data_IF_883544102005
#
_entry.id   IF_883544102005
#
_cell.length_a   1.000
_cell.length_b   1.000
_cell.length_c   1.000
_cell.angle_alpha   90.00
_cell.angle_beta   90.00
_cell.angle_gamma   90.00
#
_symmetry.space_group_name_H-M   'P 1'
#
loop_
_entity.id
_entity.type
_entity.pdbx_description
1 polymer ?
#
# COMPACT_ATOMS: atom_id res chain seq x y z
N UNK A 1 -65.92 40.11 33.79
CA UNK A 1 -65.19 39.21 33.03
C UNK A 1 -64.49 39.24 32.18
N UNK A 2 -64.10 40.48 31.29
CA UNK A 2 -63.11 40.85 30.27
C UNK A 2 -61.43 39.98 30.96
N UNK A 3 -61.30 40.71 32.13
CA UNK A 3 -59.99 40.58 32.33
C UNK A 3 -59.74 39.04 32.65
N UNK A 4 -60.12 38.02 32.86
CA UNK A 4 -59.88 36.61 33.02
C UNK A 4 -59.64 35.90 32.06
N UNK A 5 -60.65 36.46 30.50
CA UNK A 5 -60.15 36.18 29.28
C UNK A 5 -58.56 36.70 28.95
N UNK A 6 -58.44 37.79 29.24
CA UNK A 6 -56.68 38.69 28.65
C UNK A 6 -55.72 38.01 29.28
N UNK A 7 -55.78 37.62 30.76
CA UNK A 7 -54.86 36.95 31.65
C UNK A 7 -54.19 35.57 31.00
N UNK A 8 -55.69 35.00 30.62
CA UNK A 8 -55.23 32.76 30.47
C UNK A 8 -55.02 33.34 29.18
N UNK A 9 -55.18 34.58 28.12
CA UNK A 9 -54.70 34.80 26.66
C UNK A 9 -52.70 34.72 26.50
N UNK A 10 -52.93 35.55 27.47
CA UNK A 10 -51.33 36.00 27.40
C UNK A 10 -50.45 35.12 28.20
N UNK A 11 -51.29 34.15 29.41
CA UNK A 11 -50.44 32.71 30.08
C UNK A 11 -50.41 31.78 28.93
N UNK A 12 -51.53 31.51 27.70
CA UNK A 12 -51.15 31.01 27.04
C UNK A 12 -50.01 31.60 25.96
N UNK A 13 -49.61 32.71 25.92
CA UNK A 13 -49.00 33.25 24.56
C UNK A 13 -47.37 33.34 25.07
N UNK A 14 -47.57 33.32 26.15
CA UNK A 14 -46.14 33.41 26.97
C UNK A 14 -45.30 31.94 27.34
N UNK A 15 -46.53 31.07 27.17
CA UNK A 15 -46.11 29.22 27.51
C UNK A 15 -45.40 29.12 25.99
N UNK A 16 -46.28 29.63 25.00
CA UNK A 16 -45.55 28.98 23.65
C UNK A 16 -44.85 29.86 22.95
N UNK A 17 -44.51 31.14 23.83
CA UNK A 17 -42.84 31.33 23.09
C UNK A 17 -42.19 30.88 23.84
N UNK A 18 -42.20 30.38 24.91
CA UNK A 18 -40.86 30.00 25.64
C UNK A 18 -40.47 28.91 25.32
N UNK A 19 -42.00 27.65 24.77
CA UNK A 19 -41.24 26.70 24.41
C UNK A 19 -40.75 26.34 22.96
N UNK A 20 -41.12 27.87 22.28
CA UNK A 20 -40.15 28.06 20.73
C UNK A 20 -38.66 28.11 20.96
N UNK A 21 -38.18 28.60 22.31
CA UNK A 21 -36.76 29.20 22.28
C UNK A 21 -36.47 27.66 23.04
N UNK A 22 -37.26 26.88 23.78
CA UNK A 22 -36.69 25.54 24.40
C UNK A 22 -36.33 24.86 23.18
N UNK A 23 -37.22 24.75 22.18
CA UNK A 23 -36.71 24.24 20.89
C UNK A 23 -35.36 24.19 20.01
N UNK A 24 -35.39 25.79 19.96
CA UNK A 24 -34.06 26.25 19.19
C UNK A 24 -32.99 25.91 19.92
N UNK A 25 -33.06 26.20 21.26
CA UNK A 25 -31.60 25.42 22.15
C UNK A 25 -31.51 24.14 22.12
N UNK A 26 -32.80 22.96 22.21
CA UNK A 26 -32.51 21.58 22.04
C UNK A 26 -31.72 21.59 20.96
N UNK A 27 -32.14 22.06 19.43
CA UNK A 27 -32.13 21.82 18.56
C UNK A 27 -30.31 22.26 18.22
N UNK A 28 -29.98 23.40 18.72
CA UNK A 28 -28.77 23.52 18.70
C UNK A 28 -27.60 22.73 18.98
N UNK A 29 -27.94 22.01 20.71
CA UNK A 29 -27.23 21.33 21.02
C UNK A 29 -27.31 19.93 20.74
N UNK A 30 -28.28 19.50 20.56
CA UNK A 30 -28.34 18.08 19.50
C UNK A 30 -27.39 17.88 18.18
N UNK A 31 -27.57 19.33 17.48
CA UNK A 31 -26.82 19.83 16.04
C UNK A 31 -24.69 19.69 16.23
N UNK A 32 -24.90 20.03 17.69
CA UNK A 32 -23.55 20.66 18.03
C UNK A 32 -23.07 19.07 18.46
N UNK A 33 -23.18 17.81 19.50
CA UNK A 33 -23.11 17.16 19.63
C UNK A 33 -22.95 16.17 18.39
N UNK A 34 -23.77 16.07 17.44
CA UNK A 34 -23.97 15.44 16.49
C UNK A 34 -22.63 15.70 15.08
N UNK A 35 -22.13 17.03 15.51
CA UNK A 35 -20.98 17.56 14.92
C UNK A 35 -19.56 17.23 15.17
N UNK A 36 -19.60 17.30 16.94
CA UNK A 36 -18.69 16.72 17.66
C UNK A 36 -18.28 15.76 17.30
N UNK A 37 -19.43 14.27 17.49
CA UNK A 37 -19.66 12.78 17.60
C UNK A 37 -18.57 12.59 15.99
N UNK A 38 -19.32 13.10 14.88
CA UNK A 38 -18.90 13.09 13.59
C UNK A 38 -17.31 13.90 13.43
N UNK A 39 -16.87 14.61 13.91
CA UNK A 39 -15.43 15.42 13.95
C UNK A 39 -14.88 14.43 14.95
N UNK A 40 -15.11 13.66 15.95
CA UNK A 40 -14.68 12.40 16.83
C UNK A 40 -14.40 11.42 15.75
N UNK A 41 -15.22 10.66 14.70
CA UNK A 41 -14.96 9.47 13.95
C UNK A 41 -14.18 10.02 13.08
N UNK A 42 -14.12 11.14 12.37
CA UNK A 42 -13.28 11.53 11.77
C UNK A 42 -11.41 11.31 12.01
N UNK A 43 -11.41 12.11 12.89
CA UNK A 43 -10.18 11.90 13.71
C UNK A 43 -9.87 10.65 14.26
N UNK A 44 -10.31 9.90 14.71
CA UNK A 44 -10.13 8.62 15.17
C UNK A 44 -10.01 7.55 13.78
N UNK A 45 -10.12 7.74 12.67
CA UNK A 45 -9.83 6.98 11.58
C UNK A 45 -8.42 6.70 11.41
N UNK A 46 -7.57 6.23 11.49
CA UNK A 46 -6.35 5.87 10.44
C UNK A 46 -6.92 5.93 9.20
N UNK A 47 -6.52 6.78 8.48
CA UNK A 47 -6.37 7.20 7.09
C UNK A 47 -5.59 5.08 6.50
N UNK A 48 -4.47 5.04 7.21
CA UNK A 48 -4.16 3.84 6.92
C UNK A 48 -3.59 2.96 8.38
N UNK A 49 -4.29 1.30 7.73
CA UNK A 49 -3.81 0.35 8.77
C UNK A 49 -2.79 -0.18 8.20
N UNK A 50 -1.61 -0.79 8.26
CA UNK A 50 -0.73 -1.32 8.38
C UNK A 50 -1.50 -3.29 7.93
N UNK A 51 -1.93 -3.13 8.55
CA UNK A 51 -3.06 -4.78 8.71
C UNK A 51 -3.60 -5.17 7.53
N UNK A 52 -4.11 -3.36 6.37
CA UNK A 52 -4.52 -4.44 5.29
C UNK A 52 -3.53 -4.42 4.16
N UNK A 53 -2.35 -4.39 4.15
CA UNK A 53 -1.36 -4.47 3.34
C UNK A 53 -0.94 -5.91 2.69
N UNK A 54 -1.76 -6.94 3.07
CA UNK A 54 -1.42 -7.73 2.46
C UNK A 54 -2.81 -9.15 2.54
N UNK A 55 -3.06 -8.69 1.54
CA UNK A 55 -4.43 -9.48 1.69
C UNK A 55 -4.23 -10.86 0.84
N UNK A 56 -2.89 -11.18 -0.03
CA UNK A 56 -2.21 -12.15 -0.24
C UNK A 56 -1.94 -13.35 0.30
N UNK A 57 -2.33 -14.30 1.28
CA UNK A 57 -2.19 -15.21 2.28
C UNK A 57 -0.62 -15.90 1.71
N UNK A 58 -0.82 -16.57 -0.04
CA UNK A 58 0.89 -17.04 0.20
C UNK A 58 1.45 -16.70 -1.10
N UNK A 59 2.80 -17.31 -1.43
CA UNK A 59 3.28 -17.49 -2.02
C UNK A 59 3.43 -19.17 -2.95
N UNK A 60 2.89 -19.36 -3.94
CA UNK A 60 3.06 -20.66 -4.86
C UNK A 60 4.34 -20.54 -5.58
N UNK A 61 5.14 -22.14 -5.59
CA UNK A 61 6.52 -22.67 -5.86
C UNK A 61 5.89 -23.14 -7.38
N UNK A 62 6.46 -22.82 -8.52
CA UNK A 62 6.16 -23.56 -9.87
C UNK A 62 7.51 -23.85 -10.48
N UNK A 63 8.00 -24.93 -11.00
CA UNK A 63 8.72 -25.06 -12.10
C UNK A 63 8.52 -24.51 -13.38
N UNK A 64 8.92 -24.17 -13.88
CA UNK A 64 7.85 -23.42 -15.79
C UNK A 64 9.97 -23.37 -16.26
N UNK A 65 9.71 -23.23 -17.50
CA UNK A 65 10.17 -23.25 -18.54
C UNK A 65 10.16 -21.86 -18.53
N UNK A 66 10.99 -20.72 -18.83
CA UNK A 66 10.66 -19.47 -19.39
C UNK A 66 11.41 -19.59 -20.87
N UNK A 67 10.46 -19.09 -21.92
CA UNK A 67 11.07 -19.33 -23.07
C UNK A 67 12.52 -18.30 -23.21
N UNK A 68 12.73 -17.19 -22.80
CA UNK A 68 12.97 -15.95 -23.64
C UNK A 68 13.81 -15.78 -22.71
N UNK A 69 14.57 -15.90 -22.10
CA UNK A 69 16.27 -15.99 -21.36
C UNK A 69 17.25 -16.58 -21.30
N UNK A 70 18.40 -16.51 -21.48
CA UNK A 70 19.05 -17.72 -20.86
C UNK A 70 19.63 -17.64 -19.42
N UNK A 71 19.30 -16.32 -18.95
CA UNK A 71 19.31 -16.15 -17.09
C UNK A 71 18.01 -16.45 -16.33
N UNK A 72 17.11 -16.55 -16.74
CA UNK A 72 15.71 -16.77 -16.55
C UNK A 72 15.62 -18.29 -15.75
N UNK A 73 16.94 -18.56 -13.99
CA UNK A 73 16.55 -19.71 -14.15
C UNK A 73 15.16 -19.76 -12.41
N UNK A 74 15.14 -18.13 -11.87
CA UNK A 74 14.50 -18.24 -10.98
C UNK A 74 13.87 -16.78 -11.28
N UNK A 75 12.67 -16.24 -10.72
CA UNK A 75 11.87 -15.38 -10.94
C UNK A 75 10.09 -15.43 -10.33
N UNK A 76 10.23 -14.32 -9.62
CA UNK A 76 8.61 -13.88 -9.42
C UNK A 76 7.58 -12.98 -10.38
N UNK A 77 6.60 -13.77 -10.57
CA UNK A 77 5.12 -13.69 -11.67
C UNK A 77 4.15 -13.03 -10.83
N UNK A 78 3.63 -11.87 -11.03
CA UNK A 78 2.43 -11.54 -10.23
C UNK A 78 1.37 -11.40 -10.98
N UNK A 79 0.62 -12.34 -12.00
CA UNK A 79 -0.43 -12.38 -12.31
C UNK A 79 -1.66 -13.18 -11.56
N UNK A 80 -2.57 -12.64 -11.25
CA UNK A 80 -3.99 -13.20 -11.01
C UNK A 80 -4.25 -13.27 -9.39
N UNK A 81 -3.82 -11.88 -8.70
CA UNK A 81 -3.59 -11.61 -7.80
C UNK A 81 -2.89 -12.80 -6.54
N UNK A 82 -2.06 -13.63 -7.32
CA UNK A 82 -1.40 -14.82 -6.92
C UNK A 82 -0.11 -14.25 -6.60
N UNK A 83 1.24 -14.21 -5.75
CA UNK A 83 2.49 -14.31 -6.21
C UNK A 83 3.01 -15.45 -6.50
N UNK A 84 3.59 -15.72 -7.68
CA UNK A 84 4.36 -17.39 -7.60
C UNK A 84 5.85 -16.63 -7.85
N UNK A 85 6.55 -17.73 -7.16
CA UNK A 85 7.69 -18.15 -7.48
C UNK A 85 8.04 -18.88 -8.87
N UNK A 86 8.60 -18.94 -10.04
CA UNK A 86 8.91 -19.76 -10.82
C UNK A 86 10.59 -19.79 -10.86
N UNK A 87 10.48 -21.33 -10.98
CA UNK A 87 12.01 -21.91 -11.39
C UNK A 87 12.46 -22.52 -12.35
N UNK A 88 13.57 -22.49 -13.26
CA UNK A 88 13.50 -23.33 -14.47
C UNK A 88 13.78 -24.56 -13.74
N UNK A 89 13.98 -25.58 -14.98
CA UNK A 89 13.93 -26.47 -14.65
C UNK A 89 16.24 -27.16 -13.72
N UNK A 90 16.41 -26.56 -14.22
CA UNK A 90 17.72 -26.23 -13.98
C UNK A 90 18.47 -26.07 -12.53
N UNK A 91 16.85 -25.49 -11.87
CA UNK A 91 16.86 -25.23 -10.30
C UNK A 91 16.29 -26.33 -9.75
N UNK A 92 16.88 -26.72 -8.30
CA UNK A 92 16.58 -27.69 -7.31
C UNK A 92 15.66 -26.53 -5.93
N UNK A 93 14.35 -26.88 -6.44
CA UNK A 93 13.25 -26.15 -5.51
C UNK A 93 13.50 -26.62 -4.45
N UNK A 94 14.28 -27.30 -3.90
CA UNK A 94 14.02 -27.93 -2.22
C UNK A 94 14.96 -27.54 -1.71
N UNK A 95 16.12 -26.65 -2.32
CA UNK A 95 17.08 -25.80 -1.68
C UNK A 95 16.10 -24.72 -1.48
N UNK A 96 15.38 -23.92 -2.42
CA UNK A 96 14.93 -22.09 -1.85
C UNK A 96 14.99 -22.35 -0.20
N UNK A 97 16.11 -20.79 -0.07
CA UNK A 97 15.64 -20.78 0.95
C UNK A 97 14.32 -19.33 1.10
N UNK A 98 13.59 -18.99 1.63
CA UNK A 98 12.54 -17.95 1.56
C UNK A 98 12.87 -17.05 2.79
N UNK A 99 12.56 -15.21 2.12
CA UNK A 99 12.20 -14.35 3.10
C UNK A 99 11.90 -13.53 2.99
N UNK A 100 11.10 -12.78 4.15
CA UNK A 100 10.56 -11.75 4.07
C UNK A 100 10.95 -10.53 4.80
N UNK A 101 10.51 -9.24 4.36
CA UNK A 101 11.25 -8.29 5.72
C UNK A 101 9.93 -7.88 6.27
N UNK A 102 10.22 -7.53 7.58
CA UNK A 102 9.01 -7.00 8.52
C UNK A 102 9.33 -5.03 8.76
N UNK A 103 8.53 -4.78 9.17
CA UNK A 103 8.42 -3.27 9.05
C UNK A 103 9.97 -2.63 9.80
N UNK A 104 10.83 -2.80 10.52
CA UNK A 104 12.06 -2.64 11.31
C UNK A 104 13.02 -3.03 10.99
N UNK A 105 12.74 -3.50 9.68
CA UNK A 105 13.94 -3.88 8.75
C UNK A 105 14.61 -5.78 9.08
N UNK A 106 13.48 -6.06 10.03
CA UNK A 106 13.98 -7.69 10.82
C UNK A 106 13.61 -8.69 9.75
N UNK A 107 14.52 -9.45 9.05
CA UNK A 107 14.45 -10.79 8.06
C UNK A 107 13.97 -11.81 8.99
N UNK A 108 12.68 -12.01 8.13
CA UNK A 108 11.77 -13.65 8.72
C UNK A 108 12.08 -14.02 7.58
N UNK A 109 12.63 -15.50 8.08
CA UNK A 109 13.03 -16.62 7.28
C UNK A 109 11.43 -17.31 7.24
N UNK A 110 11.52 -18.19 5.99
CA UNK A 110 9.94 -18.32 5.22
C UNK A 110 10.05 -20.15 5.47
N UNK A 111 9.38 -20.90 5.97
CA UNK A 111 9.62 -22.31 6.13
C UNK A 111 8.94 -22.47 4.96
N UNK A 112 9.38 -23.36 3.58
CA UNK A 112 8.86 -23.68 2.15
C UNK A 112 8.59 -25.32 2.58
N UNK A 113 7.08 -25.63 3.75
CA UNK A 113 7.03 -26.89 4.23
C UNK A 113 5.45 -27.29 3.42
N UNK A 114 5.64 -27.36 2.34
CA UNK A 114 4.20 -27.55 0.99
C UNK A 114 4.13 -26.24 0.37
N UNK A 115 3.37 -26.02 -0.60
CA UNK A 115 2.97 -24.87 -1.45
C UNK A 115 1.21 -24.86 -0.61
N UNK A 116 1.07 -23.58 -0.04
CA UNK A 116 1.90 -22.11 -0.24
C UNK A 116 2.25 -21.57 0.75
N UNK A 117 3.16 -20.95 0.55
CA UNK A 117 4.31 -20.57 2.16
C UNK A 117 3.19 -19.06 2.42
N UNK A 118 3.02 -19.04 4.01
CA UNK A 118 1.89 -18.30 4.23
C UNK A 118 2.90 -16.99 4.65
N UNK A 119 1.87 -15.54 4.37
CA UNK A 119 2.45 -14.32 4.52
C UNK A 119 1.68 -13.94 6.06
N UNK A 120 2.06 -13.38 6.87
CA UNK A 120 1.78 -12.55 8.21
C UNK A 120 1.62 -11.39 8.22
N UNK A 121 0.88 -10.49 8.77
CA UNK A 121 0.52 -9.41 9.21
C UNK A 121 2.17 -8.26 9.46
N UNK A 122 3.06 -8.95 10.27
CA UNK A 122 4.34 -8.27 10.27
C UNK A 122 5.56 -8.22 9.26
N UNK A 123 4.81 -8.62 8.18
CA UNK A 123 5.21 -8.66 6.89
C UNK A 123 5.66 -7.10 6.27
N UNK A 124 6.26 -6.74 5.30
CA UNK A 124 5.91 -5.16 4.43
C UNK A 124 5.57 -5.76 2.94
N UNK A 125 5.77 -6.74 2.52
CA UNK A 125 5.46 -7.25 1.62
C UNK A 125 6.43 -7.42 0.58
N UNK A 126 7.70 -7.19 1.05
CA UNK A 126 9.14 -7.46 0.61
C UNK A 126 9.60 -8.78 0.38
N UNK A 127 9.46 -9.81 0.12
CA UNK A 127 9.35 -10.92 -0.06
C UNK A 127 11.12 -11.63 -1.00
N UNK A 128 12.12 -12.21 -0.58
CA UNK A 128 13.16 -12.50 -1.18
C UNK A 128 13.42 -14.47 -1.41
N UNK A 129 13.87 -15.03 -2.51
CA UNK A 129 13.83 -16.14 -2.66
C UNK A 129 15.59 -16.60 -3.18
N UNK A 130 16.15 -17.53 -2.31
CA UNK A 130 18.26 -18.14 -2.70
C UNK A 130 18.25 -18.92 -2.76
N UNK A 131 18.54 -19.40 -3.89
CA UNK A 131 19.32 -20.72 -3.64
C UNK A 131 20.94 -20.48 -3.21
N UNK A 132 21.57 -21.89 -2.87
CA UNK A 132 22.76 -22.06 -2.36
C UNK A 132 23.39 -21.67 -3.90
N UNK A 133 24.53 -21.60 -4.01
CA UNK A 133 26.00 -21.42 -5.07
C UNK A 133 25.61 -22.80 -5.57
N UNK A 134 25.19 -22.88 -6.69
CA UNK A 134 25.63 -24.15 -7.68
C UNK A 134 26.38 -23.79 -9.04
N UNK A 135 27.13 -25.37 -9.82
CA UNK A 135 27.45 -25.13 -10.89
C UNK A 135 26.91 -25.96 -12.06
N UNK A 136 26.21 -24.99 -13.13
CA UNK A 136 25.21 -24.89 -14.07
C UNK A 136 25.93 -24.51 -15.83
N UNK A 137 25.74 -25.20 -16.41
CA UNK A 137 26.03 -24.53 -17.91
C UNK A 137 25.09 -23.79 -18.60
N UNK A 138 24.87 -22.79 -18.87
CA UNK A 138 23.85 -21.55 -18.80
C UNK A 138 23.58 -21.31 -19.80
N UNK A 139 24.74 -20.97 -20.60
CA UNK A 139 24.71 -20.44 -22.33
C UNK A 139 24.83 -21.88 -23.26
N UNK A 140 24.51 -22.83 -22.80
CA UNK A 140 24.76 -24.52 -23.36
C UNK A 140 26.34 -24.25 -23.93
N UNK A 141 27.42 -23.60 -23.69
CA UNK A 141 28.75 -23.58 -24.38
C UNK A 141 29.42 -24.85 -23.71
N UNK A 142 28.90 -25.93 -22.77
CA UNK A 142 29.68 -26.81 -22.46
C UNK A 142 30.80 -26.82 -21.28
N UNK A 143 30.89 -25.55 -20.77
CA UNK A 143 31.34 -25.27 -19.60
C UNK A 143 30.63 -24.76 -18.27
N UNK A 144 30.91 -25.55 -17.43
CA UNK A 144 30.08 -25.18 -15.57
C UNK A 144 30.35 -23.87 -15.14
N UNK A 145 29.54 -22.95 -15.15
CA UNK A 145 29.88 -22.13 -14.32
C UNK A 145 29.26 -22.17 -12.92
N UNK A 146 29.91 -20.93 -12.14
CA UNK A 146 29.52 -21.27 -10.55
C UNK A 146 28.48 -19.61 -10.74
N UNK A 147 27.16 -20.37 -10.38
CA UNK A 147 26.09 -19.41 -10.15
C UNK A 147 25.61 -19.22 -8.81
N UNK A 148 25.52 -17.79 -8.54
CA UNK A 148 24.50 -17.69 -7.13
C UNK A 148 23.18 -17.08 -7.80
N UNK A 149 22.00 -17.26 -7.03
CA UNK A 149 20.70 -16.78 -7.92
C UNK A 149 20.10 -16.82 -6.58
N UNK A 150 19.63 -15.38 -7.00
CA UNK A 150 18.45 -14.71 -6.17
C UNK A 150 16.78 -14.02 -7.24
N UNK A 151 15.91 -14.17 -6.29
CA UNK A 151 14.75 -13.89 -6.96
C UNK A 151 14.19 -12.84 -5.50
N UNK A 152 13.56 -11.59 -6.02
CA UNK A 152 13.64 -10.50 -5.29
C UNK A 152 11.89 -10.12 -5.73
N UNK A 153 10.83 -9.79 -5.07
CA UNK A 153 9.93 -9.12 -5.17
C UNK A 153 9.17 -8.00 -4.15
N UNK A 154 8.41 -6.81 -4.52
CA UNK A 154 8.06 -5.79 -3.66
C UNK A 154 6.75 -5.36 -3.69
N UNK A 155 5.99 -5.67 -2.89
CA UNK A 155 4.56 -5.04 -3.39
C UNK A 155 4.03 -3.73 -3.03
N UNK A 156 2.54 -3.46 -4.03
CA UNK A 156 2.50 -2.15 -4.14
C UNK A 156 2.43 -1.24 -2.92
N UNK A 157 1.99 -1.84 -1.46
CA UNK A 157 2.26 -1.01 -0.53
C UNK A 157 3.57 -0.59 -0.05
N UNK A 158 4.76 -1.31 -0.47
CA UNK A 158 6.28 -1.11 -0.55
C UNK A 158 6.94 0.17 -1.02
N UNK A 159 5.43 0.50 -2.46
CA UNK A 159 5.76 1.98 -3.43
C UNK A 159 4.91 3.17 -2.72
N UNK A 160 4.04 3.07 -2.13
CA UNK A 160 3.06 4.16 -1.16
C UNK A 160 4.34 4.91 -0.51
N UNK A 161 3.23 6.43 -0.89
CA UNK A 161 4.25 7.50 0.03
C UNK A 161 4.31 7.60 1.05
N UNK A 162 3.74 6.94 1.95
CA UNK A 162 4.36 6.79 3.49
C UNK A 162 4.88 6.13 3.69
N UNK A 163 5.11 4.53 3.21
CA UNK A 163 6.01 3.82 3.08
C UNK A 163 7.50 4.50 2.73
N UNK A 164 7.40 5.15 1.55
CA UNK A 164 8.87 6.07 1.38
C UNK A 164 9.09 6.86 1.95
N UNK A 165 8.29 7.60 2.72
CA UNK A 165 8.20 8.72 4.37
C UNK A 165 8.96 8.17 5.10
N UNK A 166 8.62 6.52 5.31
CA UNK A 166 9.05 5.74 6.67
C UNK A 166 10.09 5.40 6.19
N UNK A 167 10.46 5.03 4.80
CA UNK A 167 11.79 4.90 4.52
C UNK A 167 13.16 5.97 4.32
N UNK A 168 12.08 7.43 4.38
CA UNK A 168 13.28 8.58 3.92
C UNK A 168 14.15 8.26 5.46
N UNK A 169 13.11 8.51 6.64
CA UNK A 169 13.60 8.41 8.52
C UNK A 169 14.13 7.51 8.37
N UNK A 170 14.22 6.06 7.55
CA UNK A 170 15.38 4.98 8.23
C UNK A 170 14.22 4.06 9.16
N UNK A 171 12.78 4.40 9.20
CA UNK A 171 11.91 3.45 10.16
C UNK A 171 11.23 2.26 9.59
N UNK A 172 11.75 1.82 8.30
CA UNK A 172 11.29 0.87 7.38
C UNK A 172 12.63 0.70 6.14
N UNK A 173 12.50 -0.74 6.07
CA UNK A 173 13.33 -1.05 5.01
C UNK A 173 12.79 -2.30 3.71
N UNK A 174 13.21 -1.58 2.91
CA UNK A 174 13.38 -2.54 1.75
C UNK A 174 14.66 -3.71 0.95
N UNK A 175 15.35 -3.59 2.19
CA UNK A 175 16.42 -4.61 1.45
C UNK A 175 17.25 -5.37 2.25
N UNK A 176 17.21 -6.28 2.11
CA UNK A 176 17.45 -7.51 2.72
C UNK A 176 19.23 -7.08 3.90
N UNK A 177 19.91 -6.94 3.03
CA UNK A 177 21.40 -6.51 3.14
C UNK A 177 21.92 -8.06 4.06
N UNK A 178 22.07 -8.81 4.02
CA UNK A 178 22.54 -10.51 4.02
C UNK A 178 23.63 -10.73 3.58
N UNK A 179 24.33 -11.41 4.09
CA UNK A 179 25.25 -12.49 3.14
C UNK A 179 24.69 -13.58 2.19
N UNK A 180 23.56 -13.90 2.44
CA UNK A 180 23.00 -14.91 1.49
C UNK A 180 22.59 -15.02 0.15
N UNK A 181 22.08 -12.77 0.39
CA UNK A 181 21.91 -12.69 -0.99
C UNK A 181 22.95 -11.47 -1.47
N UNK A 182 23.96 -12.27 -1.80
CA UNK A 182 25.58 -11.23 -2.33
C UNK A 182 24.75 -10.27 -3.26
N UNK A 183 24.31 -10.93 -4.52
CA UNK A 183 23.58 -9.63 -5.51
C UNK A 183 21.84 -9.33 -5.25
N UNK A 184 21.76 -7.88 -4.46
CA UNK A 184 20.74 -7.72 -4.51
C UNK A 184 19.85 -6.24 -5.12
N UNK A 185 18.65 -6.37 -5.89
CA UNK A 185 18.20 -5.22 -6.23
C UNK A 185 17.10 -4.23 -5.23
N UNK A 186 17.70 -2.94 -4.98
CA UNK A 186 16.98 -2.22 -4.44
C UNK A 186 15.73 -1.44 -5.44
N UNK A 187 14.80 -1.33 -4.95
CA UNK A 187 14.20 -0.13 -5.54
C UNK A 187 13.81 0.95 -4.43
N UNK A 188 14.12 2.26 -4.78
CA UNK A 188 14.28 3.16 -4.35
C UNK A 188 12.24 4.09 -4.43
N UNK A 189 12.27 4.60 -5.58
CA UNK A 189 11.45 5.62 -5.75
C UNK A 189 11.31 5.67 -7.71
N UNK A 190 9.93 5.47 -8.00
CA UNK A 190 9.53 5.96 -9.35
C UNK A 190 10.43 4.98 -10.40
N UNK A 191 11.65 5.03 -11.09
CA UNK A 191 12.49 4.85 -12.62
C UNK A 191 14.04 4.19 -11.23
N UNK A 192 13.87 4.72 -10.33
CA UNK A 192 15.56 4.58 -9.55
C UNK A 192 15.48 3.46 -8.69
N UNK A 193 16.76 2.54 -9.62
CA UNK A 193 17.24 1.27 -8.56
C UNK A 193 18.77 1.18 -8.34
N UNK A 194 19.01 0.56 -7.33
CA UNK A 194 20.38 0.25 -6.50
C UNK A 194 20.29 -0.99 -6.57
N UNK A 195 21.68 -0.65 -7.21
CA UNK A 195 22.15 -2.36 -6.52
C UNK A 195 22.70 -2.75 -5.61
N UNK A 196 23.22 -3.62 -4.90
CA UNK A 196 23.96 -4.38 -3.82
C UNK A 196 25.16 -5.09 -4.46
N UNK A 197 26.21 -5.09 -3.82
CA UNK A 197 27.14 -6.56 -3.97
C UNK A 197 27.59 -6.78 -2.90
N UNK A 198 27.32 -8.02 -1.82
CA UNK A 198 28.10 -8.02 -0.55
C UNK A 198 27.51 -7.07 0.40
N UNK A 199 26.55 -6.90 0.24
CA UNK A 199 25.50 -5.51 1.58
C UNK A 199 26.29 -4.22 0.96
N UNK A 200 27.23 -4.15 -0.15
CA UNK A 200 27.47 -3.04 -0.21
C UNK A 200 27.06 -2.37 -1.87
N UNK A 201 26.77 -0.94 -1.91
CA UNK A 201 26.57 -0.41 -3.25
C UNK A 201 27.59 -0.89 -4.30
N UNK A 202 26.95 -1.67 -5.53
CA UNK A 202 27.45 -1.60 -6.31
C UNK A 202 28.43 -1.04 -7.44
N UNK A 203 29.22 -0.24 -6.86
CA UNK A 203 29.76 1.39 -7.64
C UNK A 203 30.96 0.95 -8.66
N UNK A 204 30.43 1.81 -9.95
CA UNK A 204 30.90 2.04 -11.04
C UNK A 204 31.03 0.57 -11.90
N UNK A 205 30.42 -0.40 -11.63
CA UNK A 205 30.75 -1.80 -12.17
C UNK A 205 29.54 -2.01 -13.22
N UNK A 206 30.12 -2.71 -14.63
CA UNK A 206 30.04 -3.28 -15.25
C UNK A 206 28.64 -4.63 -15.20
N UNK A 207 27.23 -4.01 -15.23
CA UNK A 207 26.67 -5.12 -15.30
C UNK A 207 25.52 -5.54 -16.53
N UNK A 208 24.83 -6.46 -16.62
CA UNK A 208 24.02 -6.81 -17.85
C UNK A 208 22.63 -6.87 -17.21
N UNK A 209 21.86 -5.99 -18.03
CA UNK A 209 20.35 -6.13 -17.08
C UNK A 209 19.30 -6.60 -18.20
N UNK A 210 19.02 -7.35 -17.83
CA UNK A 210 17.59 -7.96 -18.84
C UNK A 210 16.43 -7.81 -18.54
N UNK A 211 15.00 -7.46 -19.17
CA UNK A 211 14.00 -7.12 -19.13
C UNK A 211 13.02 -8.41 -19.46
N UNK A 212 11.78 -8.52 -19.20
CA UNK A 212 11.00 -10.03 -19.72
C UNK A 212 10.51 -8.66 -21.12
N UNK A 213 10.30 -7.43 -21.13
CA UNK A 213 10.38 -6.67 -22.13
C UNK A 213 11.04 -6.57 -23.29
N UNK A 214 12.07 -7.93 -23.75
CA UNK A 214 13.34 -7.82 -24.53
C UNK A 214 13.98 -7.08 -24.39
N UNK A 215 14.17 -5.93 -23.08
CA UNK A 215 15.22 -5.19 -23.06
C UNK A 215 16.62 -6.01 -22.60
N UNK A 216 18.07 -5.86 -23.41
CA UNK A 216 19.24 -6.88 -22.85
C UNK A 216 20.20 -6.04 -23.17
N UNK A 217 20.41 -5.12 -22.47
CA UNK A 217 21.96 -4.41 -22.22
C UNK A 217 22.89 -4.33 -21.18
N UNK A 218 24.28 -4.36 -21.89
CA UNK A 218 25.14 -3.83 -20.90
C UNK A 218 24.93 -2.56 -20.27
N UNK A 219 24.83 -2.38 -18.92
CA UNK A 219 24.80 -0.85 -18.39
C UNK A 219 26.19 -1.06 -17.47
N UNK A 220 26.72 0.34 -17.11
CA UNK A 220 27.60 1.11 -15.94
C UNK A 220 26.89 1.61 -14.66
N UNK A 221 26.95 0.86 -13.52
CA UNK A 221 26.18 1.66 -12.04
C UNK A 221 26.94 2.77 -11.77
N UNK A 222 26.57 3.63 -11.50
CA UNK A 222 26.99 5.18 -10.83
C UNK A 222 27.86 4.61 -9.39
N UNK A 223 28.51 6.15 -8.92
CA UNK A 223 29.69 5.98 -7.69
C UNK A 223 27.90 5.33 -6.29
N UNK A 224 26.99 5.94 -6.93
CA UNK A 224 26.34 5.28 -5.72
C UNK A 224 25.53 3.74 -5.59
N UNK A 225 26.30 2.83 -6.71
CA UNK A 225 25.48 1.83 -7.21
C UNK A 225 23.49 1.71 -8.35
N UNK A 226 23.50 3.45 -8.36
CA UNK A 226 22.24 3.54 -9.29
C UNK A 226 22.34 2.76 -10.43
N UNK A 227 21.52 2.17 -11.47
CA UNK A 227 20.82 2.03 -12.19
C UNK A 227 20.70 3.14 -13.30
N UNK A 228 21.09 3.52 -14.76
CA UNK A 228 20.22 4.03 -15.37
C UNK A 228 18.70 4.51 -15.20
N UNK A 229 18.04 5.16 -14.83
CA UNK A 229 16.15 5.41 -14.72
C UNK A 229 16.04 4.40 -15.96
N UNK A 230 14.94 3.48 -15.02
CA UNK A 230 14.24 2.78 -15.57
C UNK A 230 13.34 2.86 -15.82
N UNK A 231 12.19 1.71 -17.18
CA UNK A 231 11.24 2.10 -17.27
C UNK A 231 9.95 1.49 -16.19
N UNK A 232 9.48 1.93 -15.48
CA UNK A 232 8.26 0.77 -14.57
C UNK A 232 7.56 -0.11 -14.90
N UNK A 233 7.51 -0.29 -16.24
CA UNK A 233 6.92 -1.28 -16.98
C UNK A 233 7.97 -2.10 -16.95
N UNK A 234 9.16 -2.56 -17.26
CA UNK A 234 10.08 -2.75 -17.02
C UNK A 234 10.02 -3.89 -15.80
N UNK A 235 10.13 -2.62 -14.55
CA UNK A 235 10.61 -3.51 -13.45
C UNK A 235 9.37 -3.94 -12.80
N UNK A 236 7.88 -3.39 -13.43
CA UNK A 236 6.32 -4.51 -13.28
C UNK A 236 6.96 -5.60 -13.60
N UNK A 237 7.03 -5.75 -15.07
CA UNK A 237 6.91 -7.32 -15.66
C UNK A 237 8.46 -8.02 -15.47
N UNK A 238 9.24 -7.61 -15.02
CA UNK A 238 10.43 -8.38 -13.80
C UNK A 238 11.89 -8.05 -14.70
N UNK A 239 12.47 -7.57 -14.06
CA UNK A 239 14.03 -7.46 -14.56
C UNK A 239 15.20 -8.64 -13.93
N UNK A 240 16.34 -8.89 -15.07
CA UNK A 240 17.57 -9.72 -14.22
C UNK A 240 18.51 -8.45 -14.77
N UNK A 241 19.35 -8.72 -13.55
CA UNK A 241 20.45 -8.09 -13.37
C UNK A 241 21.35 -9.56 -12.84
N UNK A 242 22.50 -9.33 -14.10
CA UNK A 242 23.86 -10.42 -13.57
C UNK A 242 24.99 -9.98 -13.60
N UNK A 243 25.39 -10.19 -12.34
CA UNK A 243 27.27 -9.53 -12.17
C UNK A 243 27.47 -10.58 -12.47
N UNK A 244 29.14 -10.59 -12.93
CA UNK A 244 30.56 -11.49 -12.52
C UNK A 244 31.38 -10.50 -11.94
N UNK A 245 31.36 -11.42 -10.57
CA UNK A 245 32.26 -11.27 -9.37
C UNK A 245 33.63 -11.79 -9.98
N UNK A 246 34.89 -10.93 -9.45
CA UNK A 246 36.21 -11.55 -9.91
C UNK A 246 36.95 -12.76 -9.78
N UNK A 247 36.15 -13.53 -9.11
CA UNK A 247 36.27 -15.06 -8.91
C UNK A 247 35.56 -15.57 -9.85
N UNK A 248 34.96 -14.90 -11.02
CA UNK A 248 34.60 -15.78 -12.03
C UNK A 248 33.01 -16.30 -11.45
N UNK A 249 32.45 -16.19 -10.25
CA UNK A 249 31.18 -16.32 -10.36
C UNK A 249 29.85 -15.26 -10.80
N UNK A 250 28.79 -15.62 -11.20
CA UNK A 250 27.51 -15.50 -11.81
C UNK A 250 26.92 -14.95 -10.79
N UNK A 251 26.56 -13.79 -10.51
CA UNK A 251 25.47 -13.19 -9.63
C UNK A 251 24.13 -13.26 -10.43
N UNK A 252 23.43 -13.95 -10.30
CA UNK A 252 21.86 -13.44 -10.92
C UNK A 252 21.15 -13.24 -10.15
N UNK A 253 20.38 -11.95 -10.13
CA UNK A 253 19.38 -11.66 -9.44
C UNK A 253 17.78 -11.40 -10.40
N UNK A 254 16.81 -11.57 -10.09
CA UNK A 254 15.79 -11.57 -10.72
C UNK A 254 14.76 -10.12 -9.86
N UNK A 255 14.15 -9.62 -10.41
CA UNK A 255 13.28 -7.97 -9.86
C UNK A 255 12.04 -8.27 -10.19
N UNK A 256 11.07 -8.42 -9.60
CA UNK A 256 9.71 -7.55 -9.92
C UNK A 256 9.00 -7.16 -9.02
N UNK A 257 8.49 -5.54 -9.47
CA UNK A 257 7.45 -4.82 -8.89
C UNK A 257 5.96 -5.15 -8.66
N UNK A 258 5.80 -4.97 -8.03
CA UNK A 258 3.79 -5.25 -8.30
C UNK A 258 3.56 -4.08 -8.76
N UNK A 259 2.88 -4.38 -9.74
CA UNK A 259 1.56 -3.28 -10.78
C UNK A 259 0.85 -2.50 -10.00
N UNK A 260 0.71 -1.48 -10.19
CA UNK A 260 -1.34 -0.68 -10.01
C UNK A 260 -1.87 -1.70 -10.58
N UNK A 261 -2.55 -2.21 -10.11
CA UNK A 261 -4.21 -2.74 -10.47
C UNK A 261 -5.15 -2.04 -9.62
N UNK A 262 -5.86 -0.95 -10.67
CA UNK A 262 -6.98 -0.30 -10.54
C UNK A 262 -8.54 -1.31 -10.04
N UNK A 263 -9.30 -1.12 -9.42
CA UNK A 263 -10.47 -1.46 -9.50
C UNK A 263 -10.13 -3.51 -8.97
N UNK A 264 -9.64 -3.52 -8.21
CA UNK A 264 -9.04 -4.52 -7.68
C UNK A 264 -10.25 -4.73 -6.19
N UNK A 265 -10.70 -5.83 -5.57
CA UNK A 265 -10.75 -5.71 -4.07
C UNK A 265 -9.81 -4.54 -3.47
N UNK A 266 -8.49 -4.91 -3.43
CA UNK A 266 -7.69 -4.03 -2.42
C UNK A 266 -8.09 -2.48 -2.72
N UNK A 267 -8.26 -2.35 -4.16
CA UNK A 267 -8.68 -1.03 -4.59
C UNK A 267 -10.19 -0.36 -3.97
N UNK A 268 -11.04 -1.09 -3.67
CA UNK A 268 -12.29 -0.93 -2.94
C UNK A 268 -12.29 -0.41 -1.80
N UNK A 269 -11.56 -1.92 -1.07
CA UNK A 269 -11.08 -1.48 0.51
C UNK A 269 -10.78 -0.22 0.77
N UNK A 270 -9.35 0.15 -0.21
CA UNK A 270 -8.71 1.34 0.35
C UNK A 270 -9.57 2.73 0.13
N UNK A 271 -10.61 2.41 -0.26
CA UNK A 271 -11.66 3.85 -1.01
C UNK A 271 -12.31 3.38 0.07
N UNK A 272 -12.66 2.59 1.07
CA UNK A 272 -13.61 2.60 1.89
C UNK A 272 -13.73 4.10 3.15
N UNK A 273 -12.54 3.97 3.46
CA UNK A 273 -11.95 5.45 4.62
C UNK A 273 -13.10 6.67 3.85
N UNK A 274 -12.39 6.74 2.47
CA UNK A 274 -12.66 7.70 1.94
C UNK A 274 -14.50 8.10 1.63
N UNK A 275 -14.64 7.59 1.35
CA UNK A 275 -16.41 6.71 0.94
C UNK A 275 -17.22 7.01 2.26
N UNK A 276 -16.40 6.35 3.48
CA UNK A 276 -16.86 7.35 4.80
C UNK A 276 -16.94 8.33 4.62
N UNK A 277 -15.94 9.11 4.90
CA UNK A 277 -15.59 10.44 5.00
C UNK A 277 -17.28 11.23 3.93
N UNK A 278 -16.92 11.06 2.52
CA UNK A 278 -18.19 11.45 2.10
C UNK A 278 -19.39 11.18 2.76
N UNK A 279 -19.84 9.87 2.98
CA UNK A 279 -21.32 9.64 3.45
C UNK A 279 -21.00 9.91 4.88
N UNK A 280 -20.62 10.38 5.84
CA UNK A 280 -20.65 11.24 6.65
C UNK A 280 -20.63 12.89 6.35
N UNK A 281 -19.62 13.46 5.57
CA UNK A 281 -19.91 14.73 4.97
C UNK A 281 -21.25 15.16 4.53
N UNK A 282 -21.68 13.72 3.89
CA UNK A 282 -23.55 13.83 2.98
C UNK A 282 -24.55 14.15 4.19
N UNK A 283 -23.85 13.84 5.52
CA UNK A 283 -25.21 13.08 6.65
C UNK A 283 -25.13 14.82 7.29
N UNK A 284 -24.06 15.14 7.26
CA UNK A 284 -23.66 16.94 8.01
C UNK A 284 -24.17 17.59 7.00
N UNK A 285 -24.14 17.79 5.89
CA UNK A 285 -24.69 18.73 5.35
C UNK A 285 -26.58 18.30 5.09
N UNK A 286 -26.70 17.28 5.23
CA UNK A 286 -28.35 17.08 5.25
C UNK A 286 -28.77 17.37 6.87
N UNK A 287 -27.95 17.08 7.66
CA UNK A 287 -28.72 17.88 9.07
C UNK A 287 -28.61 19.62 8.86
N UNK A 288 -27.55 20.20 8.89
CA UNK A 288 -27.51 21.76 8.48
C UNK A 288 -28.72 21.77 7.40
N UNK A 289 -28.93 21.32 6.85
CA UNK A 289 -29.70 21.90 5.66
C UNK A 289 -31.35 21.57 6.68
N UNK A 290 -31.48 20.77 7.40
CA UNK A 290 -32.41 20.65 7.97
C UNK A 290 -32.63 21.40 9.12
N UNK A 291 -31.81 21.62 10.14
CA UNK A 291 -32.06 22.41 11.10
C UNK A 291 -31.90 24.01 10.48
N UNK A 292 -31.32 24.53 9.29
CA UNK A 292 -31.46 25.86 8.61
C UNK A 292 -33.07 25.96 8.59
N UNK A 293 -33.73 24.61 7.89
CA UNK A 293 -35.38 24.97 7.54
C UNK A 293 -36.49 25.22 8.57
N UNK A 294 -35.42 24.08 9.72
CA UNK A 294 -36.36 24.14 10.98
C UNK A 294 -36.52 25.33 11.76
N UNK A 295 -35.04 26.17 11.23
CA UNK A 295 -35.32 27.41 12.16
C UNK A 295 -35.56 28.10 11.46
N UNK A 296 -35.72 28.44 9.99
CA UNK A 296 -36.78 29.47 9.44
C UNK A 296 -37.91 29.25 9.47
N UNK A 297 -38.53 28.11 9.96
CA UNK A 297 -39.77 28.25 10.15
C UNK A 297 -40.18 28.03 11.61
N UNK A 298 -39.26 28.15 12.42
CA UNK A 298 -39.85 28.84 13.55
C UNK A 298 -39.42 30.19 13.51
N UNK A 299 -38.48 31.21 12.70
CA UNK A 299 -38.67 31.97 12.53
C UNK A 299 -39.80 32.92 11.96
N UNK A 300 -40.10 32.41 11.29
CA UNK A 300 -41.53 32.86 10.64
C UNK A 300 -42.65 32.79 10.96
N UNK A 301 -42.88 31.54 11.80
CA UNK A 301 -43.78 31.61 13.10
C UNK A 301 -43.86 32.44 14.36
N UNK A 302 -42.92 32.63 14.73
CA UNK A 302 -42.54 33.87 15.40
C UNK A 302 -42.80 35.32 15.01
N UNK A 303 -42.44 35.30 14.20
CA UNK A 303 -42.80 36.75 13.15
C UNK A 303 -44.47 36.78 13.50
N UNK A 304 -44.95 36.06 12.13
CA UNK A 304 -46.58 35.87 12.56
C UNK A 304 -47.45 36.06 13.57
N UNK A 305 -46.37 35.47 14.87
CA UNK A 305 -46.90 35.52 16.04
C UNK A 305 -46.77 37.39 16.86
N UNK A 306 -45.83 37.87 16.35
CA UNK A 306 -45.84 39.28 16.92
C UNK A 306 -46.13 39.97 16.45
N UNK A 307 -46.78 40.22 14.67
CA UNK A 307 -47.52 40.78 14.08
C UNK A 307 -49.33 40.53 13.92
N UNK A 308 -49.45 39.20 14.88
CA UNK A 308 -50.80 38.68 14.89
C UNK A 308 -51.60 40.20 15.79
N UNK A 309 -53.20 40.68 15.33
CA UNK A 309 -53.39 42.03 15.43
C UNK A 309 -54.29 42.00 17.21
N UNK A 310 -54.08 40.62 17.63
CA UNK A 310 -54.14 40.67 19.03
C UNK A 310 -53.14 41.05 20.07
N UNK A 311 -51.71 41.35 19.45
CA UNK A 311 -50.64 42.20 20.03
C UNK A 311 -51.20 43.93 20.65
N UNK A 312 -51.78 44.41 20.40
CA UNK A 312 -51.97 45.73 21.00
C UNK A 312 -52.87 45.37 22.39
#
# INVERSE_FOLDING_TARGET
MKNKKNKVIRFKKRSHFRYLISKRLIITIISSILILLAVYFCMSFPFYLPEYGIERTSITVEKNNHPLAPYDLLWFDNKDEVIKLNANMLTDISQLKFYSLGYEGKVFPLTHQGSPIAMNKGMTGTYAAILPTFKADIDNNGKKDKISLSAKFDSIFTQSSEFMFMKLFGVVRTNFTMKEIPLEIFYIEGSKVMIFYDQKPLANSKIQLISNRGLNKTVKTDAAGMLPSMNKKDLRKGIQVVYVSEDGTYNISSYTLEGEKFFTGYYYKAMLPFLKVMFYSAILILVILIVRKMYAYINNKMRDYKNSPESI
#
